data_IF_037703732492
#
_entry.id   IF_037703732492
#
_cell.length_a   1.000
_cell.length_b   1.000
_cell.length_c   1.000
_cell.angle_alpha   90.00
_cell.angle_beta   90.00
_cell.angle_gamma   90.00
#
_symmetry.space_group_name_H-M   'P 1'
#
loop_
_entity.id
_entity.type
_entity.pdbx_description
1 polymer ?
#
# COMPACT_ATOMS: atom_id res chain seq x y z
N UNK A 1 18.83 -10.37 14.89
CA UNK A 1 17.64 -9.28 15.51
C UNK A 1 18.30 -8.55 17.01
N UNK A 2 19.13 -8.96 17.89
CA UNK A 2 19.45 -8.07 18.88
C UNK A 2 20.78 -7.01 17.89
N UNK A 3 21.42 -7.10 17.44
CA UNK A 3 21.77 -5.75 16.75
C UNK A 3 21.47 -4.50 16.07
N UNK A 4 20.37 -5.09 15.75
CA UNK A 4 19.84 -3.89 14.79
C UNK A 4 18.82 -2.76 15.72
N UNK A 5 18.24 -3.75 17.02
CA UNK A 5 17.46 -2.91 17.94
C UNK A 5 18.44 -2.08 18.94
N UNK A 6 19.82 -2.29 18.96
CA UNK A 6 20.72 -0.78 19.25
C UNK A 6 21.06 0.21 18.46
N UNK A 7 21.52 -0.11 17.32
CA UNK A 7 21.56 0.84 16.14
C UNK A 7 20.21 1.30 16.06
N UNK A 8 18.89 1.47 16.20
CA UNK A 8 17.53 1.80 16.16
C UNK A 8 16.98 2.88 17.41
N UNK A 9 17.61 2.86 18.80
CA UNK A 9 17.70 3.30 19.53
C UNK A 9 18.89 4.48 19.47
N UNK A 10 20.40 4.36 19.25
CA UNK A 10 20.93 5.38 19.23
C UNK A 10 21.07 6.35 18.14
N UNK A 11 20.08 6.74 17.59
CA UNK A 11 19.47 7.39 16.21
C UNK A 11 18.56 8.28 16.44
N UNK A 12 17.70 8.33 17.56
CA UNK A 12 16.80 9.01 18.65
C UNK A 12 17.30 9.87 18.76
N UNK A 13 18.21 10.08 18.85
CA UNK A 13 19.34 11.35 19.96
C UNK A 13 19.62 12.59 18.93
N UNK A 14 20.38 12.36 17.88
CA UNK A 14 20.87 13.78 16.69
C UNK A 14 19.77 14.18 15.94
N UNK A 15 18.82 14.28 16.22
CA UNK A 15 18.02 15.37 14.99
C UNK A 15 18.60 15.97 14.55
N UNK A 16 19.36 16.27 13.77
CA UNK A 16 19.65 17.40 13.00
C UNK A 16 18.23 17.64 11.73
N UNK A 17 18.14 18.86 12.21
CA UNK A 17 17.01 19.12 11.58
C UNK A 17 16.63 19.21 9.95
N UNK A 18 16.73 17.75 9.40
CA UNK A 18 16.41 17.14 8.11
C UNK A 18 15.48 18.78 7.44
N UNK A 19 15.82 19.46 6.55
CA UNK A 19 14.88 20.42 6.03
C UNK A 19 14.01 19.55 4.96
N UNK A 20 13.08 19.13 5.11
CA UNK A 20 12.02 18.23 4.00
C UNK A 20 12.27 18.76 2.94
N UNK A 21 12.63 17.79 1.78
CA UNK A 21 12.77 18.08 -0.03
C UNK A 21 11.23 18.38 -0.23
N UNK A 22 10.40 19.20 -0.14
CA UNK A 22 9.27 19.14 -0.77
C UNK A 22 8.88 19.42 -2.17
N UNK A 23 7.85 17.89 -2.88
CA UNK A 23 7.66 18.91 -4.25
C UNK A 23 5.95 18.64 -4.71
N UNK A 24 5.81 19.22 -5.63
CA UNK A 24 4.23 18.87 -6.04
C UNK A 24 4.38 17.51 -6.87
N UNK A 25 3.45 16.37 -6.12
CA UNK A 25 3.50 15.54 -7.51
C UNK A 25 2.86 15.98 -8.99
N UNK A 26 3.77 14.96 -9.80
CA UNK A 26 3.77 15.34 -11.45
C UNK A 26 4.55 13.89 -11.96
N UNK A 27 3.87 13.44 -12.58
CA UNK A 27 4.45 12.22 -13.90
C UNK A 27 5.94 12.27 -14.54
N UNK A 28 6.77 13.92 -13.84
CA UNK A 28 7.88 13.77 -14.29
C UNK A 28 9.06 13.13 -13.40
N UNK A 29 8.40 13.08 -12.14
CA UNK A 29 9.17 12.85 -11.09
C UNK A 29 9.80 11.12 -10.94
N UNK A 30 8.37 10.20 -11.79
CA UNK A 30 8.73 8.66 -11.45
C UNK A 30 8.42 8.00 -13.26
N UNK A 31 7.90 9.25 -13.87
CA UNK A 31 7.69 8.24 -15.18
C UNK A 31 8.32 6.98 -15.89
N UNK A 32 9.93 7.43 -15.60
CA UNK A 32 11.17 7.18 -16.45
C UNK A 32 11.06 5.04 -15.28
N UNK A 33 10.49 5.64 -14.26
CA UNK A 33 10.68 4.42 -13.30
C UNK A 33 9.14 3.43 -13.46
N UNK A 34 8.16 4.29 -13.67
CA UNK A 34 7.12 3.91 -14.43
C UNK A 34 7.37 1.94 -15.20
N UNK A 35 6.43 0.35 -14.92
CA UNK A 35 7.03 -0.43 -15.11
C UNK A 35 5.60 -0.82 -16.17
N UNK A 36 6.42 0.25 -17.81
CA UNK A 36 5.42 -0.39 -18.54
C UNK A 36 5.76 -1.59 -19.65
N UNK A 37 4.68 -2.39 -19.56
CA UNK A 37 5.84 -3.79 -20.40
C UNK A 37 6.40 -3.58 -21.76
N UNK A 38 6.95 -4.54 -21.96
CA UNK A 38 7.87 -4.49 -23.17
C UNK A 38 7.52 -5.92 -23.89
N UNK A 39 7.74 -6.27 -25.20
CA UNK A 39 7.34 -7.24 -26.08
C UNK A 39 8.23 -8.30 -25.53
N UNK A 40 9.35 -8.45 -24.63
CA UNK A 40 9.95 -9.64 -24.04
C UNK A 40 9.08 -10.07 -22.54
N UNK A 41 8.08 -9.45 -22.19
CA UNK A 41 7.90 -9.37 -20.68
C UNK A 41 6.70 -10.66 -20.94
N UNK A 42 6.92 -11.51 -19.74
CA UNK A 42 5.71 -12.49 -19.16
C UNK A 42 4.92 -11.59 -17.92
N UNK A 43 4.09 -12.63 -17.86
CA UNK A 43 2.95 -12.51 -16.30
C UNK A 43 3.64 -12.35 -15.44
N UNK A 44 4.93 -13.26 -15.39
CA UNK A 44 5.65 -13.31 -13.73
C UNK A 44 6.78 -12.32 -13.98
N UNK A 45 7.63 -11.53 -14.67
CA UNK A 45 8.57 -10.72 -15.26
C UNK A 45 7.73 -9.31 -14.71
N UNK A 46 6.48 -9.34 -14.74
CA UNK A 46 5.71 -8.40 -14.63
C UNK A 46 4.92 -8.17 -13.51
N UNK A 47 5.29 -9.24 -12.28
CA UNK A 47 5.20 -9.42 -10.98
C UNK A 47 4.01 -9.75 -10.87
N UNK A 48 4.24 -10.59 -9.56
CA UNK A 48 3.17 -11.07 -8.87
C UNK A 48 2.62 -10.72 -7.77
N UNK A 49 1.65 -10.43 -7.65
CA UNK A 49 1.08 -9.47 -5.90
C UNK A 49 0.19 -10.28 -5.67
N UNK A 50 0.23 -10.56 -4.16
CA UNK A 50 -0.43 -11.19 -2.98
C UNK A 50 -1.67 -10.42 -2.05
N UNK A 51 -2.50 -10.22 -2.08
CA UNK A 51 -3.50 -9.52 -1.61
C UNK A 51 -4.30 -10.87 -0.58
N UNK A 52 -4.29 -10.46 1.17
CA UNK A 52 -4.40 -10.57 2.16
C UNK A 52 -6.06 -10.52 1.59
N UNK A 53 -7.05 -11.79 1.64
CA UNK A 53 -8.29 -11.07 1.81
C UNK A 53 -9.25 -10.84 2.89
N UNK A 54 -10.32 -10.15 3.04
CA UNK A 54 -11.03 -10.68 4.44
C UNK A 54 -11.86 -11.76 4.10
N UNK A 55 -12.41 -11.80 5.52
CA UNK A 55 -13.72 -12.93 5.32
C UNK A 55 -14.75 -13.26 4.45
N UNK A 56 -15.53 -13.91 4.18
CA UNK A 56 -16.81 -14.10 3.63
C UNK A 56 -17.57 -12.87 3.38
N UNK A 57 -17.94 -12.10 4.13
CA UNK A 57 -18.75 -11.04 3.61
C UNK A 57 -17.93 -9.60 3.83
N UNK A 58 -17.20 -9.62 3.65
CA UNK A 58 -15.58 -8.27 3.56
C UNK A 58 -14.99 -8.65 2.02
N UNK A 59 -15.15 -9.18 1.19
CA UNK A 59 -14.07 -9.59 -0.32
C UNK A 59 -14.71 -8.22 -0.92
N UNK A 60 -15.05 -7.13 -0.67
CA UNK A 60 -14.82 -6.22 -1.76
C UNK A 60 -13.75 -5.23 -2.21
N UNK A 61 -13.74 -4.73 -0.76
CA UNK A 61 -12.00 -4.37 -1.16
C UNK A 61 -10.84 -5.23 -1.34
N UNK A 62 -10.74 -6.31 -1.06
CA UNK A 62 -9.62 -7.60 -1.73
C UNK A 62 -9.89 -7.49 -3.65
N UNK A 63 -11.16 -7.57 -4.17
CA UNK A 63 -12.02 -7.45 -5.46
C UNK A 63 -11.40 -6.34 -6.21
N UNK A 64 -12.06 -4.97 -5.21
CA UNK A 64 -11.62 -3.70 -6.18
C UNK A 64 -9.91 -3.53 -5.52
N UNK A 65 -9.33 -4.45 -4.91
CA UNK A 65 -8.04 -3.57 -4.76
C UNK A 65 -6.86 -4.67 -5.93
N UNK A 66 -7.68 -5.70 -6.32
CA UNK A 66 -7.04 -6.74 -7.19
C UNK A 66 -7.41 -6.32 -8.77
N UNK A 67 -8.77 -5.87 -8.41
CA UNK A 67 -8.86 -5.58 -9.88
C UNK A 67 -8.04 -4.30 -11.29
N UNK A 68 -7.60 -3.23 -9.58
CA UNK A 68 -7.24 -1.45 -9.78
C UNK A 68 -5.36 -2.14 -9.95
N UNK A 69 -4.79 -3.28 -9.21
CA UNK A 69 -3.77 -3.89 -9.68
C UNK A 69 -3.27 -4.64 -10.74
N UNK A 70 -4.66 -5.34 -11.29
CA UNK A 70 -4.17 -6.10 -12.69
C UNK A 70 -4.65 -4.74 -14.01
N UNK A 71 -5.29 -3.82 -13.59
CA UNK A 71 -5.59 -2.75 -14.93
C UNK A 71 -4.63 -1.92 -15.18
N UNK A 72 -3.69 -1.70 -13.79
CA UNK A 72 -2.30 -0.51 -13.52
C UNK A 72 -0.94 -1.62 -14.40
N UNK A 73 -1.04 -2.73 -14.60
CA UNK A 73 -0.18 -3.46 -15.00
C UNK A 73 0.81 -4.71 -14.27
N UNK A 74 0.02 -5.44 -13.16
CA UNK A 74 -0.01 -6.46 -12.06
C UNK A 74 0.43 -7.68 -13.07
N UNK A 75 1.74 -8.48 -13.23
CA UNK A 75 1.32 -9.61 -14.22
C UNK A 75 0.68 -10.84 -14.07
N UNK A 76 0.18 -10.71 -12.18
CA UNK A 76 -0.56 -12.11 -11.60
C UNK A 76 -1.50 -11.02 -10.21
N UNK A 77 -2.49 -11.93 -10.17
CA UNK A 77 -3.21 -11.33 -8.70
C UNK A 77 -3.08 -12.31 -7.89
N UNK A 78 -2.63 -12.74 -7.10
CA UNK A 78 -3.23 -13.93 -5.69
C UNK A 78 -3.74 -13.57 -4.76
N UNK A 79 -5.34 -13.58 -4.58
CA UNK A 79 -5.96 -13.73 -3.60
C UNK A 79 -5.96 -14.82 -2.73
N UNK A 80 -5.19 -14.29 -1.44
CA UNK A 80 -5.61 -15.39 -0.23
C UNK A 80 -6.70 -15.22 0.79
N UNK A 81 -7.59 -16.31 0.84
CA UNK A 81 -8.76 -16.36 1.81
C UNK A 81 -8.88 -18.17 2.28
N UNK A 82 -9.30 -18.58 2.81
CA UNK A 82 -10.13 -19.54 3.42
C UNK A 82 -11.17 -20.00 2.49
N UNK A 83 -11.39 -21.21 2.65
CA UNK A 83 -12.03 -21.88 1.85
C UNK A 83 -13.61 -21.47 1.23
N UNK A 84 -14.04 -21.22 2.63
CA UNK A 84 -15.63 -20.55 2.70
C UNK A 84 -15.52 -18.94 1.99
N UNK A 85 -14.54 -18.44 2.09
CA UNK A 85 -14.22 -16.77 1.40
C UNK A 85 -14.06 -17.16 0.07
N UNK A 86 -13.23 -18.70 -0.28
CA UNK A 86 -12.78 -18.66 -2.09
C UNK A 86 -14.02 -19.42 -2.47
N UNK A 87 -14.84 -19.89 -1.63
CA UNK A 87 -16.35 -19.97 -2.79
C UNK A 87 -17.00 -18.92 -3.25
N UNK A 88 -16.90 -17.68 -2.53
CA UNK A 88 -17.73 -16.64 -2.54
C UNK A 88 -16.63 -15.18 -3.49
N UNK A 89 -15.55 -15.83 -3.75
CA UNK A 89 -14.70 -15.21 -4.48
C UNK A 89 -14.55 -15.29 -5.85
N UNK A 90 -14.55 -16.96 -5.93
CA UNK A 90 -14.30 -17.54 -7.32
C UNK A 90 -15.47 -17.42 -8.33
N UNK A 91 -16.96 -17.36 -8.16
CA UNK A 91 -17.57 -16.55 -9.05
C UNK A 91 -17.91 -15.05 -9.20
N UNK A 92 -17.09 -14.50 -8.78
CA UNK A 92 -16.69 -13.16 -9.02
C UNK A 92 -15.42 -12.65 -9.75
N UNK A 93 -14.41 -13.46 -9.57
CA UNK A 93 -13.49 -13.17 -10.18
C UNK A 93 -12.69 -13.64 -11.42
N UNK A 94 -12.30 -13.23 -12.34
CA UNK A 94 -12.21 -14.24 -13.91
C UNK A 94 -10.57 -14.60 -13.84
N UNK A 95 -9.62 -13.63 -13.73
CA UNK A 95 -8.21 -13.04 -13.67
C UNK A 95 -7.14 -13.62 -12.44
N UNK A 96 -7.54 -13.28 -11.76
CA UNK A 96 -6.94 -13.29 -10.23
C UNK A 96 -7.30 -14.56 -9.51
N UNK A 97 -6.05 -14.86 -9.11
CA UNK A 97 -5.71 -16.82 -8.72
C UNK A 97 -6.33 -16.56 -7.03
N UNK A 98 -6.93 -17.38 -6.75
CA UNK A 98 -7.35 -18.15 -5.21
C UNK A 98 -5.87 -18.53 -4.94
N UNK A 99 -5.55 -18.31 -3.69
CA UNK A 99 -4.95 -19.49 -2.62
C UNK A 99 -5.26 -19.48 -1.21
N UNK A 100 -6.17 -20.49 -0.90
CA UNK A 100 -7.34 -21.09 -0.03
C UNK A 100 -5.56 -21.71 0.98
N UNK A 101 -6.07 -21.30 2.29
CA UNK A 101 -5.25 -21.32 3.39
C UNK A 101 -5.82 -22.38 4.24
N UNK A 102 -5.30 -23.28 4.49
CA UNK A 102 -5.88 -24.78 5.05
C UNK A 102 -5.26 -25.11 6.33
N UNK A 103 -3.66 -25.04 6.44
CA UNK A 103 -2.87 -24.76 7.23
C UNK A 103 -2.23 -23.45 7.78
N UNK A 104 -1.61 -23.32 8.62
CA UNK A 104 -0.98 -21.96 9.47
C UNK A 104 0.07 -21.72 8.92
N UNK A 105 0.61 -22.86 7.68
CA UNK A 105 2.19 -22.94 7.23
C UNK A 105 1.73 -21.97 5.43
N UNK A 106 0.92 -22.41 5.13
CA UNK A 106 0.09 -21.92 3.93
C UNK A 106 0.61 -20.98 3.55
N UNK A 107 0.60 -20.29 3.78
CA UNK A 107 0.76 -18.10 3.80
C UNK A 107 2.31 -18.33 3.83
N UNK A 108 2.95 -18.34 4.64
CA UNK A 108 4.16 -18.69 4.16
C UNK A 108 4.93 -19.44 3.27
N UNK A 109 4.61 -20.16 3.25
CA UNK A 109 4.85 -21.21 1.82
C UNK A 109 4.64 -20.34 0.68
N UNK A 110 3.49 -19.98 0.13
CA UNK A 110 3.07 -18.63 -0.50
C UNK A 110 3.91 -17.31 -0.81
N UNK A 111 4.22 -17.04 0.66
CA UNK A 111 5.66 -16.07 0.38
C UNK A 111 6.36 -15.83 -0.03
N UNK A 112 7.22 -17.13 0.38
CA UNK A 112 8.72 -17.69 -0.09
C UNK A 112 8.36 -17.80 -1.73
N UNK A 113 7.48 -17.78 -2.85
CA UNK A 113 7.68 -18.40 -3.49
C UNK A 113 8.28 -17.00 -4.29
N UNK A 114 9.46 -17.49 -5.21
CA UNK A 114 10.00 -16.17 -5.83
C UNK A 114 9.51 -15.28 -6.72
N UNK A 115 8.41 -15.95 -7.08
CA UNK A 115 7.34 -14.97 -7.88
C UNK A 115 6.44 -13.80 -7.63
N UNK A 116 6.49 -14.20 -6.40
CA UNK A 116 6.09 -12.88 -5.25
C UNK A 116 6.72 -11.49 -5.42
N UNK A 117 5.76 -10.73 -6.08
CA UNK A 117 7.01 -9.33 -6.22
C UNK A 117 6.56 -8.10 -4.84
N UNK A 118 5.09 -8.31 -4.61
CA UNK A 118 4.80 -7.57 -4.11
C UNK A 118 3.73 -8.34 -2.48
N UNK A 119 2.82 -7.52 -1.53
CA UNK A 119 2.18 -8.06 -0.37
C UNK A 119 1.06 -6.52 -0.33
N UNK A 120 0.09 -7.23 -0.29
CA UNK A 120 -0.93 -6.21 0.20
C UNK A 120 -1.71 -6.62 1.48
N UNK A 121 -2.16 -6.23 2.60
CA UNK A 121 -2.53 -6.54 3.62
C UNK A 121 -2.92 -5.39 4.29
N UNK A 122 -4.87 -5.58 4.50
CA UNK A 122 -5.29 -4.93 5.32
C UNK A 122 -6.79 -4.54 5.11
N UNK A 123 -7.19 -3.89 3.40
CA UNK A 123 -8.58 -3.95 3.47
C UNK A 123 -9.17 -4.90 3.33
N UNK A 124 -10.20 -4.64 4.16
CA UNK A 124 -11.22 -5.96 4.59
C UNK A 124 -10.98 -6.58 5.56
N UNK A 125 -9.55 -6.71 6.34
CA UNK A 125 -8.97 -8.45 6.60
C UNK A 125 -9.94 -8.27 8.51
N UNK A 126 -10.43 -7.32 8.76
CA UNK A 126 -10.76 -6.92 10.26
C UNK A 126 -9.84 -7.08 10.94
N UNK A 127 -9.42 -5.98 11.81
CA UNK A 127 -8.30 -5.78 12.61
C UNK A 127 -8.43 -6.59 13.85
N UNK A 128 -7.46 -7.79 13.78
CA UNK A 128 -7.84 -8.81 15.04
C UNK A 128 -5.69 -9.61 14.62
N UNK A 129 -6.11 -10.26 14.73
CA UNK A 129 -5.05 -11.48 15.98
C UNK A 129 -4.09 -12.13 14.57
N UNK A 130 -5.34 -12.52 13.58
CA UNK A 130 -4.96 -12.88 12.53
C UNK A 130 -4.03 -12.42 11.26
N UNK A 131 -4.41 -10.93 11.38
CA UNK A 131 -4.48 -10.00 10.71
C UNK A 131 -3.24 -9.20 10.50
N UNK A 132 -2.89 -9.29 11.85
CA UNK A 132 -1.85 -8.89 12.52
C UNK A 132 -0.43 -10.48 12.69
N UNK A 133 -0.69 -11.32 12.73
CA UNK A 133 0.11 -12.41 12.37
C UNK A 133 0.82 -12.41 10.93
N UNK A 134 -0.22 -12.32 9.75
CA UNK A 134 0.20 -11.85 8.57
C UNK A 134 0.67 -10.90 7.86
N UNK A 135 0.25 -9.81 8.81
CA UNK A 135 0.89 -8.27 8.35
C UNK A 135 2.69 -8.90 9.60
N UNK A 136 2.71 -9.22 9.97
CA UNK A 136 4.63 -9.74 10.43
C UNK A 136 4.79 -10.31 9.71
N UNK A 137 4.46 -11.87 9.37
CA UNK A 137 4.66 -12.82 8.16
C UNK A 137 5.08 -11.98 6.80
N UNK A 138 4.20 -11.20 6.15
CA UNK A 138 4.57 -10.66 4.90
C UNK A 138 5.63 -9.65 5.52
N UNK A 139 6.09 -8.99 6.30
CA UNK A 139 6.93 -8.32 6.41
C UNK A 139 8.71 -8.72 6.77
N UNK A 140 8.27 -10.33 6.73
CA UNK A 140 9.45 -11.46 7.45
C UNK A 140 9.99 -11.65 6.23
N UNK A 141 9.23 -11.97 4.69
CA UNK A 141 9.31 -12.67 4.02
C UNK A 141 9.03 -11.89 2.86
N UNK A 142 8.58 -10.40 2.67
CA UNK A 142 8.60 -10.38 1.42
C UNK A 142 9.15 -8.49 1.56
N UNK A 143 10.10 -8.14 0.66
CA UNK A 143 10.47 -6.81 0.68
C UNK A 143 9.67 -5.68 0.66
N UNK A 144 8.64 -6.04 -0.60
CA UNK A 144 7.72 -4.54 -0.90
C UNK A 144 6.38 -5.27 -0.37
N UNK A 145 5.62 -4.58 0.58
CA UNK A 145 4.69 -5.04 1.49
C UNK A 145 3.58 -3.44 2.02
N UNK A 146 2.44 -3.48 1.40
CA UNK A 146 1.61 -1.97 1.23
C UNK A 146 0.60 -2.45 2.57
N UNK A 147 0.95 -1.75 3.50
CA UNK A 147 -0.08 -2.20 4.77
C UNK A 147 -0.93 -1.11 4.66
N UNK A 148 -2.39 -1.22 4.98
CA UNK A 148 -3.59 -0.50 4.75
C UNK A 148 -4.30 -0.46 5.41
N UNK A 149 -5.28 -0.08 6.19
CA UNK A 149 -6.64 -0.04 6.87
C UNK A 149 -6.51 -0.85 8.17
N UNK A 150 -7.37 -2.15 8.32
CA UNK A 150 -7.32 -3.02 9.61
C UNK A 150 -5.99 -3.57 10.08
N UNK A 151 -4.68 -3.44 9.12
CA UNK A 151 -3.56 -3.88 9.24
C UNK A 151 -2.86 -2.86 10.36
N UNK A 152 -3.29 -1.51 9.63
CA UNK A 152 -2.74 -0.30 10.20
C UNK A 152 -3.57 -0.52 12.04
N UNK A 153 -4.28 -0.83 11.69
CA UNK A 153 -5.16 -0.80 13.11
C UNK A 153 -5.18 -1.85 14.08
N UNK A 154 -4.72 -2.77 13.62
CA UNK A 154 -4.20 -4.30 14.48
C UNK A 154 -2.77 -3.69 15.89
N UNK A 155 -2.09 -2.78 15.18
CA UNK A 155 -0.84 -2.08 15.87
C UNK A 155 -1.31 -0.87 16.89
N UNK A 156 -2.66 -0.39 16.70
CA UNK A 156 -3.41 0.98 17.30
C UNK A 156 -2.56 0.68 18.76
N UNK A 157 -2.40 -0.35 19.59
CA UNK A 157 -1.97 -0.53 21.31
C UNK A 157 -0.60 -0.56 21.07
N UNK A 158 0.31 -1.51 19.66
CA UNK A 158 1.41 -1.76 20.31
C UNK A 158 2.65 -1.25 19.07
N UNK A 159 2.44 0.11 18.30
CA UNK A 159 3.39 0.02 16.71
C UNK A 159 4.31 -0.22 16.98
N UNK A 160 5.20 -0.37 17.99
CA UNK A 160 6.82 -0.36 17.77
C UNK A 160 6.48 -2.09 16.93
N UNK A 161 5.85 -2.68 17.83
CA UNK A 161 5.74 -3.75 17.11
C UNK A 161 5.67 -4.01 15.45
N UNK A 162 5.09 -3.23 14.69
CA UNK A 162 5.07 -2.88 13.41
C UNK A 162 6.29 -2.01 12.86
N UNK A 163 7.00 -1.44 13.56
CA UNK A 163 8.27 -0.37 12.53
C UNK A 163 9.09 -1.71 13.56
N UNK A 164 9.66 -2.05 13.92
CA UNK A 164 10.34 -3.15 13.99
C UNK A 164 11.17 -4.24 13.03
N UNK A 165 9.55 -3.89 12.44
CA UNK A 165 9.78 -5.43 11.14
C UNK A 165 9.34 -4.14 9.52
N UNK A 166 9.03 -3.29 10.08
CA UNK A 166 9.08 -2.25 9.00
C UNK A 166 10.46 -2.11 7.86
N UNK A 167 10.64 -1.42 6.39
CA UNK A 167 11.75 -1.23 5.99
C UNK A 167 11.18 0.08 4.91
N UNK A 168 12.40 0.56 4.09
CA UNK A 168 12.00 2.04 3.22
C UNK A 168 11.74 1.06 1.70
N UNK A 169 11.23 -0.21 1.61
CA UNK A 169 10.22 -0.85 1.12
C UNK A 169 8.71 -0.70 1.25
N UNK A 170 8.74 -0.74 2.57
CA UNK A 170 7.23 -0.67 3.04
C UNK A 170 6.19 0.40 2.87
N UNK A 171 5.28 0.68 2.79
CA UNK A 171 4.32 1.37 2.60
C UNK A 171 3.64 1.55 3.14
N UNK A 172 3.32 2.46 4.03
CA UNK A 172 1.75 2.52 5.13
C UNK A 172 0.73 3.59 3.93
N UNK A 173 -0.07 3.55 4.58
CA UNK A 173 -0.95 3.96 3.78
C UNK A 173 -2.34 4.48 4.46
N UNK A 174 -1.96 4.99 5.94
CA UNK A 174 -3.10 5.55 6.72
C UNK A 174 -4.20 6.57 6.10
N UNK A 175 -5.15 7.04 6.55
CA UNK A 175 -6.08 8.35 6.57
C UNK A 175 -5.92 8.40 7.84
N UNK A 176 -6.25 9.92 8.15
CA UNK A 176 -6.03 10.79 9.50
C UNK A 176 -6.26 9.87 10.78
N UNK A 177 -7.74 9.23 10.30
CA UNK A 177 -8.03 8.16 12.21
C UNK A 177 -7.25 7.16 12.45
N UNK A 178 -6.39 6.73 11.44
CA UNK A 178 -5.71 5.40 11.03
C UNK A 178 -4.22 6.25 12.04
N UNK A 179 -3.70 7.56 11.24
CA UNK A 179 -2.51 7.15 11.23
C UNK A 179 -2.81 8.13 12.71
N UNK A 180 -3.62 8.26 13.54
CA UNK A 180 -3.41 9.31 15.00
C UNK A 180 -3.64 7.89 15.91
N UNK A 181 -4.01 6.92 15.21
CA UNK A 181 -4.18 5.38 16.32
C UNK A 181 -2.82 5.26 16.26
N UNK A 182 -1.94 4.81 15.09
CA UNK A 182 -0.81 4.44 14.82
C UNK A 182 0.59 5.48 15.38
N UNK A 183 0.78 6.65 15.74
CA UNK A 183 1.48 7.22 15.32
C UNK A 183 1.63 8.37 16.62
N UNK A 184 0.29 8.02 17.61
CA UNK A 184 -0.33 8.66 18.97
C UNK A 184 -0.44 10.10 18.55
N UNK A 185 -0.87 10.81 19.63
CA UNK A 185 -1.00 12.55 19.70
C UNK A 185 0.29 12.91 19.44
N UNK A 186 0.96 12.73 19.87
CA UNK A 186 2.77 13.42 19.97
C UNK A 186 2.88 13.69 18.68
N UNK A 187 3.04 13.32 17.24
CA UNK A 187 2.61 13.31 16.05
C UNK A 187 1.50 13.60 15.18
N UNK A 188 0.55 13.12 15.54
CA UNK A 188 -0.54 13.63 15.17
C UNK A 188 -1.10 14.59 15.07
N UNK A 189 -1.36 15.44 16.75
CA UNK A 189 -1.74 16.69 16.65
C UNK A 189 -0.50 17.70 16.03
N UNK A 190 0.23 17.44 15.78
CA UNK A 190 1.47 18.68 14.77
C UNK A 190 0.31 19.36 13.91
N UNK A 191 0.84 20.58 13.76
CA UNK A 191 -0.35 21.33 13.08
C UNK A 191 0.59 21.12 11.21
N UNK A 192 1.36 21.02 11.31
CA UNK A 192 2.31 20.85 9.89
C UNK A 192 2.16 19.71 8.99
N UNK A 193 1.21 19.05 8.34
CA UNK A 193 0.68 17.68 7.93
C UNK A 193 1.78 17.03 7.08
N UNK A 194 2.75 18.32 6.63
CA UNK A 194 4.44 17.91 6.09
C UNK A 194 5.23 17.16 7.33
N UNK A 195 5.79 17.83 7.90
CA UNK A 195 6.29 17.50 9.19
C UNK A 195 5.79 16.27 10.19
N UNK A 196 4.36 16.28 10.22
CA UNK A 196 3.84 14.65 11.00
C UNK A 196 4.26 13.66 10.44
N UNK A 197 4.07 13.97 9.01
CA UNK A 197 4.03 12.81 7.38
C UNK A 197 5.84 12.35 7.76
N UNK A 198 6.47 13.23 8.18
CA UNK A 198 8.22 13.32 8.16
C UNK A 198 8.22 12.45 9.20
N UNK A 199 7.82 13.13 10.29
CA UNK A 199 8.09 12.17 11.60
C UNK A 199 7.49 10.91 11.77
N UNK A 200 6.26 10.76 11.41
CA UNK A 200 5.70 9.43 10.81
C UNK A 200 6.92 8.24 10.32
N UNK A 201 7.23 8.48 9.07
CA UNK A 201 8.23 8.02 8.04
C UNK A 201 9.27 7.88 8.73
N UNK A 202 10.01 8.70 9.45
CA UNK A 202 11.58 7.97 10.48
C UNK A 202 10.71 7.55 11.60
N UNK A 203 9.98 7.56 12.30
CA UNK A 203 9.48 6.32 13.38
C UNK A 203 9.15 4.99 13.08
N UNK A 204 8.72 4.77 11.71
CA UNK A 204 8.17 3.61 11.27
C UNK A 204 9.17 3.36 10.24
N UNK A 205 10.39 3.94 9.88
CA UNK A 205 11.59 3.71 8.90
C UNK A 205 10.95 3.01 7.67
N UNK A 206 9.75 3.60 7.26
CA UNK A 206 8.68 3.15 5.92
C UNK A 206 8.57 4.50 5.83
N UNK A 207 8.28 4.27 4.08
CA UNK A 207 7.12 5.36 3.40
C UNK A 207 6.17 5.42 4.19
N UNK A 208 5.39 6.72 3.92
CA UNK A 208 3.77 7.03 4.65
C UNK A 208 3.63 8.02 3.70
N UNK A 209 1.88 7.06 3.38
CA UNK A 209 1.01 8.00 2.41
C UNK A 209 0.17 8.92 3.35
N UNK A 210 -0.16 9.78 3.72
CA UNK A 210 -0.94 10.42 4.83
C UNK A 210 -2.49 10.51 3.57
N UNK A 211 -3.35 9.84 3.92
CA UNK A 211 -4.38 10.22 3.08
C UNK A 211 -5.32 11.52 3.20
N UNK A 212 -5.59 11.96 2.10
CA UNK A 212 -6.23 13.03 2.37
C UNK A 212 -6.45 14.28 0.81
N UNK A 213 -7.57 14.93 1.28
CA UNK A 213 -7.48 15.79 0.25
C UNK A 213 -6.31 16.53 -0.45
N UNK A 214 -5.26 16.84 0.40
CA UNK A 214 -3.76 16.83 -0.08
C UNK A 214 -3.55 16.01 0.47
N UNK A 215 -2.89 14.74 -0.44
CA UNK A 215 -1.65 13.48 -0.11
C UNK A 215 -0.76 13.92 0.40
N UNK A 216 -0.05 13.34 1.23
CA UNK A 216 1.18 13.76 1.69
C UNK A 216 1.86 12.51 1.87
N UNK A 217 3.09 12.31 1.50
CA UNK A 217 4.00 11.15 0.96
C UNK A 217 5.34 11.46 1.16
N UNK A 218 5.75 10.40 2.46
CA UNK A 218 6.84 11.10 2.98
C UNK A 218 8.11 9.62 2.81
N UNK A 219 9.67 9.51 2.81
CA UNK A 219 10.44 8.72 2.90
C UNK A 219 11.15 9.03 4.55
N UNK A 220 11.31 8.05 5.29
CA UNK A 220 12.02 8.12 5.97
C UNK A 220 13.78 9.08 6.16
N UNK A 221 14.33 9.54 4.44
CA UNK A 221 14.90 10.61 4.54
C UNK A 221 14.64 12.15 3.98
N UNK A 222 13.24 12.12 4.56
CA UNK A 222 12.59 13.38 4.62
C UNK A 222 12.66 13.59 3.17
N UNK A 223 12.52 13.36 2.03
CA UNK A 223 12.01 13.94 0.74
C UNK A 223 10.15 13.27 0.59
N UNK A 224 9.98 14.52 0.45
CA UNK A 224 8.33 14.64 0.41
C UNK A 224 7.69 15.13 -0.74
N UNK A 225 6.29 14.21 -1.14
CA UNK A 225 5.81 14.80 -2.27
C UNK A 225 4.49 14.94 -1.69
N UNK A 226 4.08 16.27 -2.68
CA UNK A 226 2.26 16.38 -2.11
C UNK A 226 1.78 16.35 -3.20
N UNK A 227 0.61 15.53 -2.98
CA UNK A 227 -0.18 15.52 -4.21
C UNK A 227 -2.01 15.56 -3.46
N UNK A 228 -2.01 16.75 -4.47
CA UNK A 228 -3.12 17.81 -4.41
C UNK A 228 -3.89 17.59 -5.59
N UNK A 229 -5.20 17.60 -5.28
CA UNK A 229 -6.34 16.57 -5.86
C UNK A 229 -7.34 18.08 -5.71
N UNK A 230 -8.38 18.08 -6.84
CA UNK A 230 -9.83 18.52 -6.77
C UNK A 230 -11.18 17.82 -6.83
N UNK A 231 -10.83 16.11 -6.72
CA UNK A 231 -11.48 15.27 -6.88
C UNK A 231 -12.33 15.12 -5.45
N UNK A 232 -13.25 15.93 -4.59
CA UNK A 232 -13.76 15.52 -3.72
C UNK A 232 -14.68 14.22 -3.42
N UNK A 233 -14.70 13.65 -4.55
CA UNK A 233 -15.59 12.46 -4.91
C UNK A 233 -15.04 10.94 -4.56
N UNK A 234 -13.50 11.60 -4.50
CA UNK A 234 -12.97 10.57 -3.74
C UNK A 234 -13.22 9.88 -2.26
N UNK A 235 -14.03 10.93 -1.74
CA UNK A 235 -14.71 10.42 -0.05
C UNK A 235 -15.68 9.53 -0.40
N UNK A 236 -15.19 8.27 -1.16
CA UNK A 236 -16.27 7.15 -1.14
C UNK A 236 -15.87 6.20 -0.66
N UNK A 237 -16.50 4.91 -0.17
CA UNK A 237 -15.94 3.84 0.34
C UNK A 237 -15.38 3.00 -0.80
N UNK A 238 -14.30 2.28 -0.73
CA UNK A 238 -13.60 1.64 -1.65
C UNK A 238 -12.37 2.45 -2.45
N UNK A 239 -12.85 3.81 -2.55
CA UNK A 239 -11.28 4.59 -2.97
C UNK A 239 -10.25 4.12 -2.18
N UNK A 240 -10.04 4.07 -1.21
CA UNK A 240 -9.19 3.58 -0.62
C UNK A 240 -8.04 2.46 -1.14
N UNK A 241 -9.49 1.23 -0.86
CA UNK A 241 -8.79 -0.04 -1.66
C UNK A 241 -8.38 -0.30 -2.92
N UNK A 242 -8.98 0.45 -3.70
CA UNK A 242 -8.35 1.04 -5.51
C UNK A 242 -6.88 1.66 -5.42
N UNK A 243 -6.65 2.73 -4.46
CA UNK A 243 -5.33 3.04 -4.14
C UNK A 243 -4.22 2.08 -3.74
N UNK A 244 -4.94 1.17 -2.64
CA UNK A 244 -3.78 0.84 -2.45
C UNK A 244 -3.30 -0.66 -3.23
N UNK A 245 -4.63 -1.23 -4.02
CA UNK A 245 -4.21 -2.03 -5.11
C UNK A 245 -3.24 -1.57 -6.19
N UNK A 246 -3.51 -0.12 -6.61
CA UNK A 246 -2.45 0.44 -7.69
C UNK A 246 -1.14 0.77 -7.02
N UNK A 247 -1.04 1.00 -5.67
CA UNK A 247 0.19 0.91 -5.25
C UNK A 247 0.75 -0.63 -5.23
N UNK A 248 0.26 -1.35 -4.68
CA UNK A 248 0.61 -2.54 -4.72
C UNK A 248 1.37 -3.09 -6.06
N UNK A 249 0.50 -2.81 -6.85
CA UNK A 249 0.83 -3.32 -8.26
C UNK A 249 2.42 -2.68 -8.92
N UNK A 250 2.61 -1.26 -8.32
CA UNK A 250 3.11 -0.49 -9.05
C UNK A 250 5.02 -1.09 -8.49
N UNK A 251 4.89 -1.15 -6.97
CA UNK A 251 6.03 -1.39 -6.53
C UNK A 251 6.53 -3.15 -6.22
N UNK A 252 8.03 -3.02 -6.80
CA UNK A 252 8.69 -4.40 -6.59
C UNK A 252 10.10 -4.61 -7.22
N UNK A 253 10.89 -5.53 -7.37
CA UNK A 253 12.36 -5.29 -7.73
C UNK A 253 12.39 -4.91 -9.32
N UNK A 254 11.76 -5.63 -9.84
CA UNK A 254 11.75 -5.01 -11.23
C UNK A 254 10.71 -4.08 -11.66
N UNK A 255 10.44 -3.05 -11.10
CA UNK A 255 9.30 -2.15 -10.89
C UNK A 255 9.84 -1.08 -10.79
N UNK A 256 8.82 -0.20 -9.51
CA UNK A 256 9.13 1.31 -9.40
C UNK A 256 9.82 1.33 -7.81
N UNK A 257 10.67 1.77 -7.22
CA UNK A 257 10.61 1.82 -5.80
C UNK A 257 9.68 2.14 -4.82
N UNK A 258 10.02 1.97 -3.65
CA UNK A 258 8.22 2.14 -2.70
C UNK A 258 7.59 3.63 -2.89
N UNK A 259 8.59 4.61 -2.91
CA UNK A 259 8.13 5.86 -3.03
C UNK A 259 7.25 6.53 -4.55
N UNK A 260 8.30 6.13 -5.32
CA UNK A 260 8.01 6.14 -6.82
C UNK A 260 6.58 5.62 -7.08
N UNK A 261 6.35 4.45 -6.61
CA UNK A 261 4.87 3.96 -6.93
C UNK A 261 4.07 4.48 -5.72
N UNK A 262 4.13 4.26 -4.32
CA UNK A 262 3.39 5.76 -3.62
C UNK A 262 3.07 6.77 -4.66
N UNK A 263 3.80 7.83 -5.06
CA UNK A 263 3.91 9.22 -5.78
C UNK A 263 2.74 8.71 -6.60
N UNK A 264 3.59 7.85 -7.50
CA UNK A 264 2.48 7.45 -9.30
C UNK A 264 0.52 6.60 -9.10
N UNK A 265 1.09 5.75 -7.33
CA UNK A 265 -0.14 5.41 -7.60
C UNK A 265 -1.40 6.96 -6.83
N UNK A 266 -0.99 7.64 -5.91
CA UNK A 266 -1.35 8.80 -5.52
C UNK A 266 -1.88 9.68 -6.48
N UNK A 267 -1.13 9.87 -7.88
CA UNK A 267 -1.31 10.30 -8.75
C UNK A 267 -2.69 9.63 -9.87
N UNK A 268 -2.20 8.31 -9.98
CA UNK A 268 -3.30 8.19 -10.63
C UNK A 268 -4.40 7.97 -10.78
N UNK A 269 -4.90 7.49 -9.15
CA UNK A 269 -5.85 8.06 -8.55
C UNK A 269 -6.28 9.04 -8.28
N UNK A 270 -5.47 10.56 -7.89
CA UNK A 270 -6.56 11.34 -8.20
C UNK A 270 -6.82 11.84 -9.20
N UNK A 271 -6.33 11.63 -10.68
CA UNK A 271 -6.56 12.11 -11.86
C UNK A 271 -7.79 11.22 -12.52
N UNK A 272 -7.81 10.28 -11.95
CA UNK A 272 -8.83 9.33 -12.26
C UNK A 272 -10.65 9.97 -11.50
N UNK A 273 -10.67 10.18 -10.06
CA UNK A 273 -11.28 10.92 -9.46
C UNK A 273 -11.87 12.11 -10.28
N UNK A 274 -10.74 12.88 -10.51
CA UNK A 274 -10.84 14.27 -11.68
C UNK A 274 -11.91 14.02 -12.86
N UNK A 275 -11.42 12.89 -13.00
CA UNK A 275 -11.92 13.00 -14.86
C UNK A 275 -13.24 12.09 -14.43
N UNK A 276 -13.13 11.61 -13.84
CA UNK A 276 -15.20 10.77 -13.43
C UNK A 276 -16.06 11.86 -12.69
N UNK A 277 -15.71 12.52 -12.16
CA UNK A 277 -16.57 13.58 -11.39
C UNK A 277 -17.31 13.29 -10.18
N UNK A 278 -18.44 14.11 -10.30
CA UNK A 278 -19.65 13.78 -9.62
C UNK A 278 -20.63 12.52 -10.08
N UNK A 279 -20.38 11.47 -8.93
CA UNK A 279 -21.07 10.48 -8.97
C UNK A 279 -20.50 9.41 -9.04
N UNK A 280 -19.19 9.31 -9.05
CA UNK A 280 -17.96 8.26 -8.64
C UNK A 280 -18.37 7.46 -7.57
N UNK A 281 -17.99 6.04 -8.07
CA UNK A 281 -17.87 4.87 -7.26
C UNK A 281 -16.72 4.16 -7.35
N UNK A 282 -16.61 3.40 -6.16
CA UNK A 282 -14.83 3.25 -6.00
C UNK A 282 -14.77 2.38 -7.58
N UNK A 283 -15.48 1.21 -7.84
CA UNK A 283 -15.59 0.60 -9.08
C UNK A 283 -15.54 1.19 -10.31
N UNK A 284 -15.55 2.89 -10.66
CA UNK A 284 -15.20 3.37 -11.59
C UNK A 284 -13.51 3.25 -11.75
N UNK A 285 -13.10 3.86 -10.82
CA UNK A 285 -11.38 4.27 -10.49
C UNK A 285 -11.04 3.10 -10.73
N UNK A 286 -10.90 1.81 -11.23
CA UNK A 286 -10.49 0.62 -11.37
C UNK A 286 -10.05 1.01 -12.79
N UNK A 287 -10.51 1.10 -13.93
CA UNK A 287 -10.22 1.63 -15.04
C UNK A 287 -9.35 2.68 -15.01
N UNK A 288 -8.20 2.31 -15.27
CA UNK A 288 -6.98 3.35 -15.43
C UNK A 288 -6.77 3.41 -16.65
N UNK A 289 -6.77 2.57 -17.77
CA UNK A 289 -6.59 2.71 -19.27
C UNK A 289 -7.03 4.39 -19.65
N UNK A 290 -8.01 5.16 -19.65
CA UNK A 290 -7.46 6.66 -20.13
C UNK A 290 -6.77 7.42 -19.82
N UNK A 291 -5.75 7.02 -18.50
CA UNK A 291 -4.58 7.64 -18.25
C UNK A 291 -3.17 6.67 -18.68
N UNK A 292 -3.35 5.85 -18.91
CA UNK A 292 -2.32 4.99 -19.32
C UNK A 292 -2.48 4.99 -21.27
N UNK A 293 -3.20 5.64 -21.75
CA UNK A 293 -3.14 5.71 -23.30
C UNK A 293 -2.79 7.00 -23.58
N UNK A 294 -2.70 7.81 -22.42
CA UNK A 294 -1.80 9.41 -22.77
C UNK A 294 -0.26 8.99 -22.64
N UNK A 295 0.37 8.73 -24.27
CA UNK A 295 1.71 8.51 -23.68
C UNK A 295 2.20 10.01 -24.85
#
# INVERSE_FOLDING_TARGET
HVKRRRQRQMCIRDSDKIMPNIKKNDPSLWIKNFPFPVSSDHKYSRGMLVINTGPQFQTGAARLAGRSAMRVGAGAVTMVCDEETAKILEPQISVELLSVIKEKNDFQKLLKDKRVSSVLIGPGNGANDETKARTLMALAFVDHCVIDADAITCFENNPEELFIDTYPHTILTPHEGEFKRLFGDGIALMDDKVLKCVEAAKLAGSIVLLKGADTVIADPKGNVVINSSEAPYLATAGSGDVLAGIIASLVGDNKMNAFDAACAGAYIHSKLGEMIGPGLIAEDLIDTRPLMSQK
#
